data_IF_245021236556
#
_entry.id   IF_245021236556
#
_cell.length_a   1.000
_cell.length_b   1.000
_cell.length_c   1.000
_cell.angle_alpha   90.00
_cell.angle_beta   90.00
_cell.angle_gamma   90.00
#
_symmetry.space_group_name_H-M   'P 1'
#
loop_
_entity.id
_entity.type
_entity.pdbx_description
1 polymer ?
#
# COMPACT_ATOMS: atom_id res chain seq x y z
N UNK A 1 12.86 -17.81 4.00
CA UNK A 1 11.65 -18.14 4.14
C UNK A 1 10.66 -16.38 4.28
N UNK A 2 9.99 -15.97 3.39
CA UNK A 2 9.52 -14.90 3.29
C UNK A 2 8.22 -14.62 4.48
N UNK A 3 8.34 -14.25 5.33
CA UNK A 3 7.09 -13.77 6.27
C UNK A 3 6.70 -12.63 6.29
N UNK A 4 5.34 -11.96 6.72
CA UNK A 4 4.47 -11.09 6.78
C UNK A 4 3.71 -11.28 7.96
N UNK A 5 3.33 -9.80 8.43
CA UNK A 5 2.70 -9.65 9.80
C UNK A 5 1.70 -8.14 9.39
N UNK A 6 0.30 -8.33 10.29
CA UNK A 6 0.03 -7.30 10.02
C UNK A 6 -0.94 -7.10 11.09
N UNK A 7 -1.27 -5.42 11.18
CA UNK A 7 -1.54 -5.06 13.09
C UNK A 7 -2.14 -3.93 12.57
N UNK A 8 -3.24 -3.84 13.24
CA UNK A 8 -3.96 -2.55 13.77
C UNK A 8 -5.30 -2.47 13.07
N UNK A 9 -6.31 -1.32 13.62
CA UNK A 9 -8.08 -1.59 13.46
C UNK A 9 -8.63 -0.59 12.20
N UNK A 10 -9.58 -1.02 11.87
CA UNK A 10 -10.40 -0.12 10.10
C UNK A 10 -10.65 1.15 11.23
N UNK A 11 -10.61 1.51 12.35
CA UNK A 11 -11.00 2.59 12.82
C UNK A 11 -9.89 3.31 13.83
N UNK A 12 -8.69 2.22 14.05
CA UNK A 12 -7.71 3.03 14.54
C UNK A 12 -6.90 3.74 14.27
N UNK A 13 -5.82 4.18 14.52
CA UNK A 13 -4.95 5.31 13.91
C UNK A 13 -4.42 5.11 12.42
N UNK A 14 -3.79 3.50 12.84
CA UNK A 14 -3.12 3.29 11.32
C UNK A 14 -3.22 1.59 11.28
N UNK A 15 -3.11 1.13 10.36
CA UNK A 15 -2.35 0.22 9.97
C UNK A 15 -0.82 -0.58 10.13
N UNK A 16 -0.44 -1.11 9.91
CA UNK A 16 1.42 -1.85 10.20
C UNK A 16 1.19 -3.42 9.25
N UNK A 17 1.84 -2.99 8.41
CA UNK A 17 2.55 -4.41 8.30
C UNK A 17 4.05 -4.79 7.74
N UNK A 18 4.77 -5.56 8.83
CA UNK A 18 5.89 -6.10 8.81
C UNK A 18 6.54 -6.96 7.53
N UNK A 19 7.41 -6.90 6.76
CA UNK A 19 8.24 -8.60 6.30
C UNK A 19 9.26 -8.46 6.59
N UNK A 20 9.86 -9.49 6.53
CA UNK A 20 11.05 -10.22 6.92
C UNK A 20 11.00 -11.10 5.94
N UNK A 21 12.51 -11.79 5.86
CA UNK A 21 13.43 -12.46 5.41
C UNK A 21 13.21 -12.33 3.70
N UNK A 22 13.17 -11.36 3.25
CA UNK A 22 13.74 -10.13 2.32
C UNK A 22 15.16 -9.90 1.51
N UNK A 23 15.67 -10.30 1.03
CA UNK A 23 17.10 -10.18 0.73
C UNK A 23 17.43 -9.12 0.74
N UNK A 24 18.36 -8.08 1.21
CA UNK A 24 18.95 -6.93 0.73
C UNK A 24 19.29 -6.46 -0.48
N UNK A 25 19.70 -5.40 -0.71
CA UNK A 25 19.55 -4.58 -2.13
C UNK A 25 18.39 -4.58 -3.29
N UNK A 26 17.35 -5.11 -2.55
CA UNK A 26 16.33 -4.65 -3.48
C UNK A 26 15.93 -2.81 -3.57
N UNK A 27 16.03 -2.65 -4.80
CA UNK A 27 14.85 -1.16 -4.38
C UNK A 27 13.40 -1.25 -4.42
N UNK A 28 13.28 -0.26 -3.42
CA UNK A 28 11.75 0.31 -3.53
C UNK A 28 11.41 1.31 -3.37
N UNK A 29 10.26 1.55 -4.07
CA UNK A 29 9.99 3.01 -4.38
C UNK A 29 8.40 3.03 -3.60
N UNK A 30 8.44 4.26 -2.87
CA UNK A 30 6.72 4.44 -1.93
C UNK A 30 6.04 5.15 -3.08
N UNK A 31 6.11 5.55 -4.06
CA UNK A 31 5.34 5.96 -5.23
C UNK A 31 4.84 4.70 -5.74
N UNK A 32 5.48 3.16 -6.22
CA UNK A 32 4.85 2.33 -6.53
C UNK A 32 3.92 1.65 -5.69
N UNK A 33 4.33 1.64 -4.06
CA UNK A 33 3.71 0.81 -3.11
C UNK A 33 1.98 1.99 -3.24
N UNK A 34 1.96 3.28 -3.73
CA UNK A 34 1.14 4.14 -3.02
C UNK A 34 0.50 3.98 -4.51
N UNK A 35 0.78 3.82 -6.02
CA UNK A 35 0.05 3.11 -7.07
C UNK A 35 -0.74 1.97 -6.93
N UNK A 36 0.10 1.23 -5.77
CA UNK A 36 -1.18 -0.53 -5.48
C UNK A 36 -2.00 0.01 -4.91
N UNK A 37 -1.93 1.25 -3.64
CA UNK A 37 -2.43 1.39 -2.59
C UNK A 37 -4.26 1.98 -3.38
N UNK A 38 -3.36 2.72 -4.05
CA UNK A 38 -4.67 3.43 -4.68
C UNK A 38 -5.64 3.12 -5.79
N UNK A 39 -4.91 1.66 -6.29
CA UNK A 39 -5.49 0.82 -7.18
C UNK A 39 -6.70 -0.16 -6.27
N UNK A 40 -6.19 -0.28 -5.15
CA UNK A 40 -6.98 -1.05 -4.08
C UNK A 40 -8.20 0.16 -3.34
N UNK A 41 -8.16 1.16 -3.27
CA UNK A 41 -9.50 2.14 -3.00
C UNK A 41 -10.18 2.06 -4.07
N UNK A 42 -9.86 1.61 -5.01
CA UNK A 42 -10.51 2.02 -5.98
C UNK A 42 -10.68 3.74 -6.90
N UNK A 43 -9.24 4.38 -6.49
CA UNK A 43 -8.92 5.24 -6.99
C UNK A 43 -8.76 5.01 -8.98
N UNK A 44 -9.76 5.62 -9.65
CA UNK A 44 -9.42 5.71 -11.14
C UNK A 44 -8.40 6.61 -11.85
N UNK A 45 -7.09 5.57 -11.22
CA UNK A 45 -5.39 6.28 -11.86
C UNK A 45 -5.42 5.97 -13.15
N UNK A 46 -6.54 5.98 -13.61
CA UNK A 46 -6.51 5.73 -15.56
C UNK A 46 -7.40 5.66 -16.18
N UNK A 47 -7.96 6.63 -17.12
CA UNK A 47 -9.38 7.02 -17.57
C UNK A 47 -10.07 5.83 -18.96
N UNK A 48 -9.57 4.27 -18.14
CA UNK A 48 -8.89 3.69 -18.93
C UNK A 48 -10.25 1.88 -18.48
N UNK A 49 -10.65 1.92 -17.25
CA UNK A 49 -11.34 0.89 -16.55
C UNK A 49 -12.60 0.95 -16.24
N UNK A 50 -13.62 1.08 -17.07
CA UNK A 50 -15.06 0.85 -17.20
C UNK A 50 -15.55 -0.66 -16.21
N UNK A 51 -14.98 -0.59 -14.77
CA UNK A 51 -15.17 -2.11 -14.84
C UNK A 51 -15.05 -2.96 -13.60
N UNK A 52 -15.51 -2.08 -12.70
CA UNK A 52 -15.99 -2.80 -11.46
C UNK A 52 -17.52 -2.18 -10.53
N UNK A 53 -18.03 -2.33 -11.47
CA UNK A 53 -19.21 -1.70 -10.75
C UNK A 53 -20.34 -2.55 -9.66
N UNK A 54 -19.36 -2.39 -8.16
CA UNK A 54 -20.27 -3.08 -7.09
C UNK A 54 -19.40 -2.54 -5.84
N UNK A 55 -18.32 -1.07 -6.20
CA UNK A 55 -18.39 -0.85 -4.87
C UNK A 55 -18.87 0.19 -4.68
N UNK A 56 -19.55 0.62 -3.59
CA UNK A 56 -20.28 2.01 -3.53
C UNK A 56 -19.56 3.50 -3.69
N UNK A 57 -20.01 4.18 -3.99
CA UNK A 57 -19.58 5.54 -3.70
C UNK A 57 -18.78 6.53 -3.00
N UNK A 58 -19.21 5.93 -1.79
CA UNK A 58 -18.14 6.34 -0.59
C UNK A 58 -16.72 5.98 -0.46
N UNK A 59 -16.36 4.74 -0.88
CA UNK A 59 -15.01 3.99 -1.18
C UNK A 59 -14.28 4.84 -2.09
N UNK A 60 -14.86 5.19 -3.10
CA UNK A 60 -14.11 5.86 -4.42
C UNK A 60 -13.84 7.50 -4.14
N UNK A 61 -14.80 8.09 -3.24
CA UNK A 61 -14.53 9.06 -2.75
C UNK A 61 -13.64 9.79 -1.88
N UNK A 62 -13.15 9.10 -0.94
CA UNK A 62 -12.67 9.76 0.38
C UNK A 62 -11.19 9.11 1.13
N UNK A 63 -10.75 7.95 0.70
CA UNK A 63 -9.54 7.55 1.03
C UNK A 63 -8.44 7.42 0.36
N UNK A 64 -7.12 8.72 1.24
CA UNK A 64 -6.39 8.77 0.34
C UNK A 64 -4.91 8.39 0.96
N UNK A 65 -4.94 7.39 2.39
CA UNK A 65 -4.16 6.55 2.80
C UNK A 65 -2.94 6.48 1.77
N UNK A 66 -1.70 6.83 2.72
CA UNK A 66 -0.32 6.89 2.01
C UNK A 66 0.33 5.87 2.98
N UNK A 67 1.43 5.16 2.87
CA UNK A 67 2.24 3.79 2.96
C UNK A 67 3.35 5.02 3.74
N UNK A 68 3.51 4.74 4.96
CA UNK A 68 4.74 5.74 5.62
C UNK A 68 5.97 3.83 5.94
N UNK A 69 6.96 4.43 5.49
CA UNK A 69 8.39 2.93 5.61
C UNK A 69 9.05 3.55 7.23
N UNK A 70 8.93 3.04 8.06
CA UNK A 70 9.31 3.21 9.01
C UNK A 70 10.55 2.80 9.69
N UNK A 71 11.28 1.32 8.49
CA UNK A 71 12.36 0.63 9.24
C UNK A 71 12.96 -0.28 7.68
N UNK A 72 14.03 -0.67 7.85
CA UNK A 72 14.41 -1.54 6.88
C UNK A 72 15.18 -1.03 5.60
N UNK A 73 15.35 0.22 5.22
CA UNK A 73 15.23 0.83 4.08
C UNK A 73 15.90 1.73 4.38
N UNK A 74 17.51 1.71 3.39
CA UNK A 74 18.01 2.92 3.37
C UNK A 74 18.72 3.85 1.67
N UNK A 75 18.27 4.79 1.67
CA UNK A 75 18.54 5.29 0.65
C UNK A 75 17.65 4.58 -0.51
N UNK A 76 16.75 4.69 -0.52
CA UNK A 76 15.97 3.50 -1.48
C UNK A 76 15.86 2.37 -2.06
N UNK A 77 17.10 1.59 -1.23
CA UNK A 77 17.38 -0.01 -0.54
C UNK A 77 17.12 -0.49 0.19
N UNK A 78 16.41 -1.57 -0.18
CA UNK A 78 16.06 -2.68 1.41
C UNK A 78 17.74 -2.99 2.12
N UNK A 79 17.77 -3.08 3.25
CA UNK A 79 18.76 -3.43 3.88
C UNK A 79 18.99 -4.66 4.54
#
# INVERSE_FOLDING_TARGET
MLRYYTAGESHGKCLIAILEGIPAGLRLSKEEINKELARRQGAHLTGAYQGYAGRGERMKRIEKDKVEILAGIRKSVLT
#
